data_IF_554842944605
#
_entry.id   IF_554842944605
#
_cell.length_a   1.000
_cell.length_b   1.000
_cell.length_c   1.000
_cell.angle_alpha   90.00
_cell.angle_beta   90.00
_cell.angle_gamma   90.00
#
_symmetry.space_group_name_H-M   'P 1'
#
loop_
_entity.id
_entity.type
_entity.pdbx_description
1 polymer ?
#
# COMPACT_ATOMS: atom_id res chain seq x y z
N UNK A 1 -54.85 -17.49 1.59
CA UNK A 1 -53.48 -17.11 2.35
C UNK A 1 -52.59 -16.32 1.23
N UNK A 2 -52.68 -14.96 1.39
CA UNK A 2 -51.16 -14.81 0.72
C UNK A 2 -50.18 -14.85 0.88
N UNK A 3 -49.40 -15.35 0.73
CA UNK A 3 -47.84 -15.40 0.81
C UNK A 3 -47.40 -14.49 0.16
N UNK A 4 -46.92 -13.36 0.64
CA UNK A 4 -46.12 -12.71 0.49
C UNK A 4 -44.12 -12.83 0.42
N UNK A 5 -43.91 -13.48 -0.94
CA UNK A 5 -42.38 -13.55 -0.85
C UNK A 5 -41.72 -12.18 -0.79
N UNK A 6 -40.87 -12.27 0.40
CA UNK A 6 -40.02 -11.48 0.57
C UNK A 6 -38.57 -11.35 -0.99
N UNK A 7 -38.45 -10.45 -1.61
CA UNK A 7 -36.92 -10.72 -1.95
C UNK A 7 -35.76 -10.03 -1.49
N UNK A 8 -35.32 -10.92 -0.94
CA UNK A 8 -34.12 -10.40 -0.47
C UNK A 8 -32.99 -10.34 -1.43
N UNK A 9 -32.71 -8.90 -1.87
CA UNK A 9 -31.39 -8.63 -2.97
C UNK A 9 -30.33 -8.39 -2.08
N UNK A 10 -29.42 -9.42 -2.14
CA UNK A 10 -28.01 -9.35 -1.67
C UNK A 10 -27.29 -8.47 -2.52
N UNK A 11 -26.81 -7.16 -2.08
CA UNK A 11 -25.69 -6.50 -2.98
C UNK A 11 -24.37 -6.89 -2.62
N UNK A 12 -23.60 -7.83 -3.55
CA UNK A 12 -22.37 -8.37 -3.56
C UNK A 12 -21.99 -7.10 -4.39
N UNK A 13 -21.57 -6.24 -3.41
CA UNK A 13 -20.80 -5.35 -3.90
C UNK A 13 -19.30 -5.66 -4.56
N UNK A 14 -19.07 -6.00 -5.94
CA UNK A 14 -17.54 -6.27 -6.12
C UNK A 14 -16.32 -5.29 -5.49
N UNK A 15 -15.56 -6.03 -4.99
CA UNK A 15 -13.87 -5.13 -4.56
C UNK A 15 -13.55 -4.60 -5.74
N UNK A 16 -13.97 -3.61 -6.35
CA UNK A 16 -13.01 -3.06 -6.78
C UNK A 16 -11.76 -2.86 -6.54
N UNK A 17 -10.62 -3.17 -7.41
CA UNK A 17 -9.38 -2.93 -6.61
C UNK A 17 -9.41 -1.65 -7.85
N UNK A 18 -10.13 -0.56 -6.98
CA UNK A 18 -9.45 1.20 -7.20
C UNK A 18 -8.17 1.53 -7.35
N UNK A 19 -7.74 2.05 -8.58
CA UNK A 19 -6.42 2.94 -8.54
C UNK A 19 -6.73 4.09 -7.51
N UNK A 20 -5.61 3.89 -6.91
CA UNK A 20 -5.84 5.00 -5.51
C UNK A 20 -3.97 5.69 -5.34
N UNK A 21 -4.41 6.91 -4.63
CA UNK A 21 -2.83 7.07 -4.41
C UNK A 21 -2.71 6.99 -3.19
N UNK A 22 -1.91 6.28 -2.52
CA UNK A 22 -1.58 6.04 -1.03
C UNK A 22 -0.07 6.51 -0.96
N UNK A 23 -0.18 7.68 0.41
CA UNK A 23 0.91 8.09 0.88
C UNK A 23 1.34 8.17 1.97
N UNK A 24 2.49 7.75 2.56
CA UNK A 24 3.16 7.53 4.10
C UNK A 24 3.98 7.03 3.80
N UNK A 25 4.82 6.33 5.02
CA UNK A 25 5.90 5.32 5.33
C UNK A 25 5.77 4.17 4.45
N UNK A 26 6.94 3.89 3.57
CA UNK A 26 7.21 3.14 2.95
C UNK A 26 8.16 2.10 3.31
N UNK A 27 8.22 0.96 4.08
CA UNK A 27 9.08 0.85 4.54
C UNK A 27 9.99 -0.67 3.90
N UNK A 28 11.12 -1.31 3.78
CA UNK A 28 11.66 -2.33 3.37
C UNK A 28 12.68 -3.03 4.49
N UNK A 29 12.79 -3.02 5.27
CA UNK A 29 13.75 -3.83 6.96
C UNK A 29 14.81 -4.60 5.98
N UNK A 30 14.48 -5.35 4.98
CA UNK A 30 14.77 -7.08 4.80
C UNK A 30 14.68 -7.45 3.68
N UNK A 31 15.53 -8.28 3.11
CA UNK A 31 15.03 -8.62 1.64
C UNK A 31 13.68 -9.16 1.02
N UNK A 32 12.91 -8.67 0.41
CA UNK A 32 11.40 -9.23 -0.14
C UNK A 32 10.65 -8.85 0.51
N UNK A 33 10.62 -7.72 1.83
CA UNK A 33 9.54 -7.39 2.59
C UNK A 33 9.52 -5.95 2.31
N UNK A 34 8.27 -5.52 2.17
CA UNK A 34 7.73 -3.81 1.88
C UNK A 34 6.41 -4.25 2.31
N UNK A 35 6.29 -2.63 3.09
CA UNK A 35 4.85 -2.13 3.55
C UNK A 35 4.87 -0.72 3.57
N UNK A 36 3.79 -0.34 3.30
CA UNK A 36 3.15 1.09 3.16
C UNK A 36 2.37 1.33 4.64
N UNK A 37 2.54 2.86 5.49
CA UNK A 37 1.34 2.69 6.36
C UNK A 37 1.10 3.82 6.34
N UNK A 38 0.16 4.00 6.01
CA UNK A 38 -1.16 5.38 5.56
C UNK A 38 -2.02 5.52 6.57
N UNK A 39 -3.03 7.08 6.65
CA UNK A 39 -3.86 7.08 7.38
C UNK A 39 -5.02 5.72 7.34
N UNK A 40 -5.10 5.33 6.32
CA UNK A 40 -6.00 3.86 6.44
C UNK A 40 -5.91 2.71 7.18
N UNK A 41 -4.17 2.83 7.21
CA UNK A 41 -4.07 1.71 8.08
C UNK A 41 -2.40 0.72 7.50
N UNK A 42 -2.01 -0.30 7.47
CA UNK A 42 -1.08 -0.89 6.81
C UNK A 42 -1.35 -1.52 5.96
N UNK A 43 -0.41 -1.65 4.91
CA UNK A 43 -0.82 -2.39 3.59
C UNK A 43 0.24 -3.27 3.34
N UNK A 44 0.00 -4.66 3.18
CA UNK A 44 1.49 -5.49 2.62
C UNK A 44 1.80 -5.13 0.99
N UNK A 45 2.77 -4.96 0.53
CA UNK A 45 3.36 -4.98 -0.50
C UNK A 45 4.06 -6.32 -0.97
N UNK A 46 4.74 -6.48 -0.50
CA UNK A 46 5.22 -7.95 -0.62
C UNK A 46 6.11 -7.98 0.97
N UNK A 47 6.23 -9.75 0.82
CA UNK A 47 6.83 -10.85 1.68
C UNK A 47 7.69 -11.80 1.51
N UNK A 48 8.77 -11.89 2.19
CA UNK A 48 10.11 -12.43 0.95
C UNK A 48 9.61 -13.71 1.04
N UNK A 49 9.80 -14.86 -0.06
CA UNK A 49 9.86 -15.93 -0.68
C UNK A 49 8.00 -16.42 -1.16
N UNK A 50 7.62 -14.90 -1.21
CA UNK A 50 5.93 -14.88 -2.23
C UNK A 50 6.49 -14.31 -3.11
N UNK A 51 5.80 -14.27 -3.98
CA UNK A 51 5.43 -13.46 -5.55
C UNK A 51 4.82 -12.01 -4.96
N UNK A 52 5.45 -10.73 -5.44
CA UNK A 52 5.06 -9.88 -4.88
C UNK A 52 3.72 -8.92 -6.61
N UNK A 53 3.35 -7.62 -6.02
CA UNK A 53 2.17 -7.28 -7.31
C UNK A 53 3.15 -6.88 -8.25
N UNK A 54 2.54 -6.53 -9.30
CA UNK A 54 3.38 -6.17 -10.90
C UNK A 54 3.61 -4.65 -10.16
N UNK A 55 4.71 -4.82 -10.70
CA UNK A 55 4.87 -2.99 -10.76
C UNK A 55 6.11 -2.86 -9.13
N UNK A 56 6.13 -3.86 -9.07
CA UNK A 56 7.61 -3.56 -7.88
C UNK A 56 8.47 -3.13 -8.06
N UNK A 57 9.17 -3.01 -9.42
CA UNK A 57 10.32 -1.99 -10.19
C UNK A 57 10.36 -0.34 -9.85
N UNK A 58 8.71 -0.11 -10.11
CA UNK A 58 8.73 0.98 -9.39
C UNK A 58 9.18 1.76 -7.87
N UNK A 59 9.62 0.71 -7.03
CA UNK A 59 9.77 1.24 -5.66
C UNK A 59 11.58 1.65 -5.47
N UNK A 60 11.92 2.12 -6.53
CA UNK A 60 13.50 2.46 -6.48
C UNK A 60 13.90 4.06 -6.09
N UNK A 61 14.36 4.34 -5.72
CA UNK A 61 15.28 5.60 -5.90
C UNK A 61 14.96 6.86 -4.64
N UNK A 62 14.91 6.56 -3.34
CA UNK A 62 14.73 7.75 -2.62
C UNK A 62 15.82 8.66 -2.72
N UNK A 63 15.83 9.93 -2.61
CA UNK A 63 17.27 10.41 -2.17
C UNK A 63 17.67 10.07 -0.72
N UNK A 64 19.11 10.37 -1.05
CA UNK A 64 20.25 9.55 0.04
C UNK A 64 19.54 10.23 1.24
N UNK A 65 19.22 11.48 1.59
CA UNK A 65 18.72 11.65 2.69
C UNK A 65 17.45 11.86 2.93
N UNK A 66 16.46 10.77 2.39
CA UNK A 66 15.25 10.90 2.45
C UNK A 66 14.82 9.83 2.49
N UNK A 67 15.52 8.95 2.94
CA UNK A 67 16.19 7.03 3.23
C UNK A 67 17.09 6.68 4.71
N UNK A 68 15.99 6.19 5.62
CA UNK A 68 16.64 5.77 7.13
C UNK A 68 17.12 4.74 6.91
N UNK A 69 18.42 4.53 6.14
CA UNK A 69 19.20 2.84 6.47
C UNK A 69 18.94 2.58 8.07
N UNK A 70 18.14 1.17 8.41
CA UNK A 70 18.22 0.44 9.93
C UNK A 70 18.98 -0.68 9.35
N UNK A 71 18.91 -1.40 8.28
CA UNK A 71 19.79 -2.55 8.42
C UNK A 71 20.16 -2.87 7.00
N UNK A 72 21.63 -2.07 6.49
CA UNK A 72 22.63 -2.28 5.44
C UNK A 72 21.67 -1.08 4.40
N UNK A 73 21.69 -1.86 3.35
CA UNK A 73 20.54 -0.88 2.52
C UNK A 73 19.08 -1.05 2.23
N UNK A 74 19.22 -1.43 3.26
CA UNK A 74 17.36 -1.61 3.54
C UNK A 74 16.98 -0.76 5.11
N UNK A 75 15.85 -0.16 5.10
CA UNK A 75 15.26 0.72 5.57
C UNK A 75 13.99 1.51 5.59
N UNK A 76 13.46 2.60 5.53
CA UNK A 76 12.39 2.95 5.62
C UNK A 76 12.86 4.60 4.65
N UNK A 77 11.12 4.88 3.99
CA UNK A 77 11.52 6.52 3.75
C UNK A 77 9.97 6.93 3.66
N UNK A 78 9.59 8.09 3.20
CA UNK A 78 8.24 8.62 2.97
C UNK A 78 7.88 8.75 1.59
N UNK A 79 6.85 8.13 1.10
CA UNK A 79 6.24 8.62 -0.55
C UNK A 79 5.51 8.00 -0.73
N UNK A 80 4.87 8.22 -1.94
CA UNK A 80 3.09 7.77 -2.55
C UNK A 80 3.92 6.85 -3.29
N UNK A 81 2.61 5.99 -3.63
CA UNK A 81 2.20 4.96 -4.63
C UNK A 81 0.98 5.19 -5.04
N UNK A 82 0.96 5.40 -6.50
CA UNK A 82 -0.10 4.72 -6.94
C UNK A 82 -0.39 3.53 -7.20
N UNK A 83 -1.63 2.97 -6.75
CA UNK A 83 -1.60 1.63 -6.61
C UNK A 83 -3.41 1.03 -6.88
N UNK A 84 -3.40 -0.37 -7.02
CA UNK A 84 -4.33 -0.64 -6.90
C UNK A 84 -4.76 -1.52 -5.00
N UNK A 85 -5.17 -1.67 -4.35
CA UNK A 85 -5.63 -2.57 -2.84
C UNK A 85 -6.25 -3.40 -2.82
N UNK A 86 -6.23 -4.67 -2.13
CA UNK A 86 -7.29 -5.28 -1.61
C UNK A 86 -7.66 -4.69 0.05
N UNK A 87 -8.92 -4.02 0.16
CA UNK A 87 -9.21 -3.52 1.46
C UNK A 87 -9.36 -5.18 2.70
N UNK A 88 -10.02 -6.23 2.14
CA UNK A 88 -10.36 -7.13 2.66
C UNK A 88 -8.64 -7.98 3.01
N UNK A 89 -8.04 -7.98 2.08
CA UNK A 89 -6.69 -8.40 2.68
C UNK A 89 -5.44 -7.55 3.10
N UNK A 90 -5.68 -6.62 2.90
CA UNK A 90 -4.55 -5.30 3.58
C UNK A 90 -3.52 -5.34 2.17
N UNK A 91 -3.69 -5.92 1.48
CA UNK A 91 -2.46 -5.71 0.29
C UNK A 91 -2.90 -4.82 -1.01
N UNK A 92 -1.53 -4.48 -1.47
CA UNK A 92 -1.34 -3.60 -2.35
C UNK A 92 -0.92 -4.87 -3.60
N UNK A 93 -1.73 -4.99 -4.45
CA UNK A 93 -2.20 -5.90 -5.37
C UNK A 93 -1.05 -5.36 -7.24
N UNK A 94 -1.46 -4.09 -6.94
CA UNK A 94 -0.40 -3.50 -8.30
C UNK A 94 -0.04 -2.16 -8.28
N UNK A 95 1.27 -1.81 -8.70
CA UNK A 95 1.64 -0.65 -8.88
C UNK A 95 2.22 -0.40 -10.00
N UNK A 96 1.48 1.31 -10.05
CA UNK A 96 1.82 1.86 -10.94
C UNK A 96 2.48 2.89 -11.29
N UNK A 97 3.21 3.80 -10.08
CA UNK A 97 4.10 4.63 -9.89
C UNK A 97 4.57 4.67 -8.54
N UNK A 98 5.45 5.31 -8.21
CA UNK A 98 5.94 5.41 -6.97
C UNK A 98 6.78 7.25 -6.91
N UNK A 99 6.34 8.02 -6.04
CA UNK A 99 7.13 8.98 -5.66
C UNK A 99 7.57 8.93 -4.46
N UNK A 100 9.03 9.41 -4.49
CA UNK A 100 9.32 9.70 -2.61
C UNK A 100 9.08 10.90 -2.22
N UNK A 101 8.84 10.85 -1.43
CA UNK A 101 8.51 12.69 -0.15
C UNK A 101 9.99 12.83 0.81
N UNK A 102 10.27 14.12 0.88
CA UNK A 102 10.98 14.71 2.22
C UNK A 102 10.03 13.68 3.49
N UNK A 103 11.13 12.85 4.43
CA UNK A 103 10.81 12.12 5.62
C UNK A 103 10.02 13.22 6.45
N UNK A 104 10.66 14.80 6.23
CA UNK A 104 9.72 15.83 7.12
C UNK A 104 8.01 15.27 6.58
N UNK A 105 7.39 15.17 5.71
CA UNK A 105 6.30 15.07 5.01
C UNK A 105 5.61 13.70 5.90
N UNK A 106 5.76 12.77 6.32
CA UNK A 106 5.24 11.84 6.72
C UNK A 106 5.51 11.91 8.47
N UNK A 107 6.74 13.05 9.45
CA UNK A 107 6.43 13.15 10.09
C UNK A 107 5.32 14.21 10.82
N UNK A 108 5.28 15.09 10.07
CA UNK A 108 4.43 16.33 10.08
C UNK A 108 2.83 16.86 9.53
N UNK A 109 2.79 15.35 8.94
CA UNK A 109 1.32 15.07 8.40
C UNK A 109 0.95 13.96 8.85
N UNK A 110 -0.09 13.85 9.63
CA UNK A 110 -0.74 12.42 10.06
C UNK A 110 -1.93 12.26 9.45
N UNK A 111 -2.25 13.15 7.91
CA UNK A 111 -3.51 12.51 7.31
C UNK A 111 -2.91 11.71 6.21
N UNK A 112 -1.51 12.05 5.77
CA UNK A 112 -1.13 10.50 4.74
C UNK A 112 -1.72 9.52 5.04
#
# INVERSE_FOLDING_TARGET
MNKKIALLVLLIAPSLYAKENRCGWLENPTPGNYWLTDKDGDWTISTQGKEGPTGMEYLVGFPSKEFINTNNSYGYGCGCILSEASKESKEITRIFNFKALPLRVCKTDPSL
#
